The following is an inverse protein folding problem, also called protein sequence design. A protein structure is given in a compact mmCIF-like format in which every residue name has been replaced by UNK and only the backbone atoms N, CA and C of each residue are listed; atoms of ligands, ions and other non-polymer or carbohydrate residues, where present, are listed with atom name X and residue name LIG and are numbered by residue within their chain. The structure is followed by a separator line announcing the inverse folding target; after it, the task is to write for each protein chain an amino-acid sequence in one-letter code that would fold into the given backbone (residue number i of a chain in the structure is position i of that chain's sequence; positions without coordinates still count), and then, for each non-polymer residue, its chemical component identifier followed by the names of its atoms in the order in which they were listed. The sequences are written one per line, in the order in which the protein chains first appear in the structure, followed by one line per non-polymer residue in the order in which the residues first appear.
data_IF_505694888288
#
_entry.id   IF_505694888288
#
_cell.length_a   1.000
_cell.length_b   1.000
_cell.length_c   1.000
_cell.angle_alpha   90.00
_cell.angle_beta   90.00
_cell.angle_gamma   90.00
#
_symmetry.space_group_name_H-M   'P 1'
#
loop_
_entity.id
_entity.type
_entity.pdbx_description
1 polymer ?
#
# COMPACT_ATOMS: atom_id res chain seq x y z
N UNK A 1 15.63 -6.57 -19.91
CA UNK A 1 14.35 -7.52 -19.87
C UNK A 1 15.27 -8.02 -18.63
N UNK A 2 13.88 -8.11 -17.68
CA UNK A 2 14.22 -9.44 -16.44
C UNK A 2 15.05 -10.55 -17.08
N UNK A 3 15.69 -11.32 -16.74
CA UNK A 3 16.38 -12.29 -16.67
C UNK A 3 14.75 -13.73 -16.86
N UNK A 4 14.54 -14.25 -17.43
CA UNK A 4 13.70 -14.86 -17.41
C UNK A 4 12.77 -15.83 -16.36
N UNK A 5 14.12 -15.94 -15.18
CA UNK A 5 14.24 -16.21 -13.96
C UNK A 5 13.60 -15.49 -13.32
N UNK A 6 14.04 -14.30 -13.06
CA UNK A 6 13.04 -13.31 -12.13
C UNK A 6 11.57 -12.60 -12.42
N UNK A 7 11.09 -12.51 -13.63
CA UNK A 7 10.21 -12.83 -13.83
C UNK A 7 9.13 -14.09 -13.64
N UNK A 8 9.82 -15.25 -13.77
CA UNK A 8 9.24 -16.11 -13.40
C UNK A 8 8.73 -16.51 -11.84
N UNK A 9 9.51 -15.60 -10.89
CA UNK A 9 9.15 -15.54 -9.73
C UNK A 9 7.59 -14.48 -8.83
N UNK A 10 7.82 -13.86 -10.38
CA UNK A 10 6.23 -13.06 -9.78
C UNK A 10 5.33 -13.92 -10.46
N UNK A 11 5.34 -14.58 -11.27
CA UNK A 11 4.11 -15.16 -12.84
C UNK A 11 3.83 -16.84 -11.69
N UNK A 12 4.66 -17.44 -11.30
CA UNK A 12 4.32 -18.86 -11.17
C UNK A 12 3.32 -18.48 -9.35
N UNK A 13 3.64 -17.85 -8.53
CA UNK A 13 2.71 -17.38 -7.67
C UNK A 13 1.59 -16.99 -7.84
N UNK A 14 1.21 -16.30 -8.65
CA UNK A 14 0.20 -15.26 -9.79
C UNK A 14 -0.42 -16.07 -9.65
N UNK A 15 -0.19 -17.56 -10.66
CA UNK A 15 -1.20 -18.57 -11.36
C UNK A 15 -1.68 -19.41 -10.43
N UNK A 16 -0.94 -19.35 -9.42
CA UNK A 16 -1.08 -20.58 -7.92
C UNK A 16 -2.46 -19.85 -7.24
N UNK A 17 -2.08 -18.54 -7.02
CA UNK A 17 -3.51 -17.48 -6.54
C UNK A 17 -4.79 -17.74 -7.67
N UNK A 18 -4.57 -17.36 -8.62
CA UNK A 18 -5.68 -17.54 -9.27
C UNK A 18 -6.36 -19.10 -9.83
N UNK A 19 -5.47 -20.30 -9.48
CA UNK A 19 -6.16 -21.60 -9.37
C UNK A 19 -6.44 -21.84 -8.22
N UNK A 20 -6.19 -21.39 -6.98
CA UNK A 20 -6.74 -21.08 -5.88
C UNK A 20 -8.43 -20.34 -5.89
N UNK A 21 -8.71 -19.39 -6.85
CA UNK A 21 -10.00 -19.09 -6.81
C UNK A 21 -9.67 -17.59 -6.35
N UNK A 22 -8.74 -16.67 -6.26
CA UNK A 22 -8.43 -15.33 -5.71
C UNK A 22 -9.26 -14.49 -6.64
N UNK A 23 -9.25 -13.29 -6.55
CA UNK A 23 -9.76 -12.47 -7.59
C UNK A 23 -8.76 -11.27 -8.24
N UNK A 24 -7.83 -11.70 -7.27
CA UNK A 24 -6.13 -10.61 -7.12
C UNK A 24 -5.41 -10.46 -6.47
N UNK A 25 -4.55 -9.95 -7.03
CA UNK A 25 -3.12 -9.93 -5.86
C UNK A 25 -2.49 -8.56 -5.56
N UNK A 26 -1.99 -8.19 -4.89
CA UNK A 26 -1.19 -7.19 -4.45
C UNK A 26 0.22 -7.38 -4.57
N UNK A 27 0.83 -6.17 -5.61
CA UNK A 27 2.10 -5.83 -5.61
C UNK A 27 2.74 -4.75 -5.19
N UNK A 28 3.23 -5.39 -3.53
CA UNK A 28 3.88 -4.36 -2.74
C UNK A 28 5.03 -4.45 -3.90
N UNK A 29 4.85 -3.12 -3.87
CA UNK A 29 5.96 -1.74 -4.20
C UNK A 29 6.74 -0.79 -3.58
N UNK A 30 5.70 -0.88 -2.29
CA UNK A 30 6.18 -0.11 -1.37
C UNK A 30 6.65 -0.49 -0.08
N UNK A 31 6.79 0.19 1.25
CA UNK A 31 7.33 -0.66 2.30
C UNK A 31 8.91 -0.86 2.28
N UNK A 32 9.91 -0.11 1.51
CA UNK A 32 11.19 -0.07 1.35
C UNK A 32 11.03 -1.99 0.92
N UNK A 33 10.40 -2.82 0.45
CA UNK A 33 10.93 -3.84 -0.41
C UNK A 33 11.54 -4.02 -1.69
N UNK A 34 11.59 -5.17 -1.79
CA UNK A 34 12.48 -5.37 -3.18
C UNK A 34 12.09 -4.15 -4.59
N UNK A 35 11.11 -4.30 -4.85
CA UNK A 35 10.74 -3.27 -5.90
C UNK A 35 10.70 -2.16 -5.80
N UNK A 36 10.16 -1.74 -4.30
CA UNK A 36 10.43 -0.22 -3.86
C UNK A 36 11.63 0.43 -3.80
N UNK A 37 12.76 -0.45 -3.47
CA UNK A 37 13.91 0.03 -3.78
C UNK A 37 14.43 0.26 -4.96
N UNK A 38 13.83 -0.93 -5.73
CA UNK A 38 14.27 -0.57 -7.22
C UNK A 38 13.84 1.03 -7.94
N UNK A 39 12.70 1.13 -7.35
CA UNK A 39 11.86 2.23 -7.92
C UNK A 39 12.39 3.51 -7.05
N UNK A 40 13.00 3.41 -6.11
CA UNK A 40 13.70 4.92 -5.72
C UNK A 40 15.23 4.95 -5.57
N UNK A 41 15.39 6.64 -6.67
CA UNK A 41 16.12 7.32 -6.96
C UNK A 41 17.18 7.57 -6.25
N UNK A 42 17.20 7.59 -4.99
CA UNK A 42 18.57 7.65 -4.37
C UNK A 42 18.80 5.82 -3.86
N UNK A 43 18.41 4.57 -3.89
CA UNK A 43 18.84 3.52 -3.68
C UNK A 43 19.10 2.74 -5.13
N UNK A 44 18.55 2.86 -5.88
CA UNK A 44 18.94 2.94 -7.43
C UNK A 44 20.28 3.33 -8.41
N UNK A 45 20.98 2.57 -8.09
CA UNK A 45 22.17 3.72 -8.75
C UNK A 45 22.35 2.59 -10.11
N UNK A 46 21.77 2.18 -10.72
CA UNK A 46 21.95 1.30 -12.15
C UNK A 46 22.16 2.42 -13.02
N UNK A 47 23.06 2.00 -14.50
CA UNK A 47 23.31 2.85 -15.24
C UNK A 47 22.46 2.53 -16.71
N UNK A 48 21.79 1.29 -16.39
CA UNK A 48 21.55 0.61 -17.51
C UNK A 48 20.08 1.06 -17.75
N UNK A 49 18.80 0.27 -18.59
CA UNK A 49 17.53 0.25 -19.03
C UNK A 49 16.16 -0.26 -17.20
N UNK A 50 16.97 -0.01 -16.52
CA UNK A 50 16.48 -0.28 -14.78
C UNK A 50 16.77 1.01 -14.27
N UNK A 51 17.12 1.97 -14.18
CA UNK A 51 18.14 3.24 -13.84
C UNK A 51 18.11 4.11 -14.02
N UNK A 52 18.03 5.59 -13.16
CA UNK A 52 18.20 6.71 -13.78
C UNK A 52 16.76 7.29 -13.88
N UNK A 53 16.14 7.81 -15.14
CA UNK A 53 14.88 8.19 -14.88
C UNK A 53 13.72 7.70 -14.38
N UNK A 54 12.66 8.33 -14.42
CA UNK A 54 11.75 7.13 -13.44
C UNK A 54 10.41 6.35 -14.20
N UNK A 55 11.12 6.58 -15.73
CA UNK A 55 10.15 4.77 -16.61
C UNK A 55 11.24 4.36 -16.76
N UNK A 56 12.48 4.18 -16.37
CA UNK A 56 13.36 3.21 -16.73
C UNK A 56 13.03 2.77 -15.25
N UNK A 57 13.46 3.28 -14.11
CA UNK A 57 13.37 2.68 -12.61
C UNK A 57 11.83 1.76 -12.55
N UNK A 58 10.54 2.35 -13.22
CA UNK A 58 9.76 1.33 -13.24
C UNK A 58 9.57 0.58 -13.62
N UNK A 59 10.05 0.09 -14.75
CA UNK A 59 10.41 -0.36 -16.17
C UNK A 59 10.76 -2.54 -15.16
N UNK A 60 11.10 -2.47 -14.71
CA UNK A 60 10.51 -4.47 -14.13
C UNK A 60 9.60 -4.18 -13.48
N UNK A 61 9.06 -3.52 -12.63
CA UNK A 61 7.11 -3.80 -12.49
C UNK A 61 6.30 -3.94 -13.34
N UNK A 62 6.53 -3.03 -14.39
CA UNK A 62 5.61 -2.96 -15.87
C UNK A 62 5.83 -4.20 -16.71
N UNK A 63 6.73 -5.01 -16.50
CA UNK A 63 7.21 -6.18 -16.83
C UNK A 63 6.54 -7.57 -16.32
N UNK A 64 6.75 -6.98 -14.54
CA UNK A 64 6.13 -8.07 -14.08
C UNK A 64 4.46 -8.20 -14.51
N UNK A 65 3.70 -7.13 -14.27
CA UNK A 65 2.64 -6.46 -14.37
C UNK A 65 1.83 -7.37 -15.92
N UNK A 66 3.10 -7.15 -17.31
CA UNK A 66 2.35 -7.61 -18.29
C UNK A 66 2.75 -8.95 -18.33
N UNK A 67 3.62 -9.63 -17.73
CA UNK A 67 3.86 -11.01 -17.46
C UNK A 67 2.73 -11.61 -16.86
N UNK A 68 1.98 -10.55 -15.26
CA UNK A 68 0.96 -11.81 -15.16
C UNK A 68 -0.37 -11.39 -16.07
N UNK A 69 -0.52 -10.11 -16.43
CA UNK A 69 -2.05 -10.11 -17.39
C UNK A 69 -1.79 -11.04 -18.31
N UNK A 70 -1.11 -11.44 -18.84
CA UNK A 70 -0.83 -12.31 -20.00
C UNK A 70 -1.00 -14.11 -19.60
N UNK A 71 -0.67 -14.58 -18.64
CA UNK A 71 -1.04 -15.67 -17.60
C UNK A 71 -2.45 -16.05 -16.76
N UNK A 72 -2.60 -14.81 -16.37
CA UNK A 72 -4.08 -14.78 -15.63
C UNK A 72 -4.74 -13.30 -15.91
N UNK A 73 -6.36 -13.37 -14.95
CA UNK A 73 -6.89 -12.29 -15.35
C UNK A 73 -7.27 -11.67 -14.04
N UNK A 74 -6.37 -12.07 -12.99
CA UNK A 74 -6.16 -11.46 -11.78
C UNK A 74 -6.29 -9.78 -11.95
N UNK A 75 -6.98 -9.22 -10.82
CA UNK A 75 -7.25 -8.03 -10.74
C UNK A 75 -5.23 -7.39 -9.96
N UNK A 76 -4.69 -6.66 -10.47
CA UNK A 76 -3.19 -6.29 -10.02
C UNK A 76 -3.60 -4.69 -9.10
N UNK A 77 -3.26 -4.84 -7.79
CA UNK A 77 -3.57 -4.03 -6.73
C UNK A 77 -1.78 -3.64 -6.60
N UNK A 78 -1.59 -2.15 -6.41
CA UNK A 78 -0.14 -2.09 -6.78
C UNK A 78 -0.06 -1.28 -5.20
N UNK A 79 0.38 -1.39 -4.49
CA UNK A 79 0.60 -0.53 -3.42
C UNK A 79 2.06 -0.12 -3.33
N UNK A 80 2.23 1.17 -3.05
CA UNK A 80 3.10 2.45 -3.39
C UNK A 80 3.36 3.53 -2.87
N UNK A 81 5.00 3.42 -2.49
CA UNK A 81 5.14 4.19 -1.29
C UNK A 81 5.53 6.22 -1.62
N UNK A 82 4.67 7.25 -1.34
CA UNK A 82 5.07 8.19 -1.37
C UNK A 82 6.54 8.34 -0.85
N UNK A 83 7.36 8.69 -2.37
CA UNK A 83 9.24 8.71 -1.32
C UNK A 83 9.01 10.38 -1.46
N UNK A 84 10.38 10.88 -1.17
CA UNK A 84 10.56 11.75 -0.74
C UNK A 84 10.92 13.30 -1.93
N UNK A 85 10.53 12.97 -2.94
CA UNK A 85 10.01 13.29 -4.56
C UNK A 85 8.80 13.41 -4.99
N UNK A 86 7.76 14.21 -4.42
CA UNK A 86 5.94 14.25 -4.40
C UNK A 86 5.66 14.15 -6.41
N UNK A 87 6.76 14.72 -7.17
CA UNK A 87 6.64 14.72 -8.40
C UNK A 87 7.00 13.28 -9.01
N UNK A 88 8.25 12.89 -8.72
CA UNK A 88 8.34 11.05 -9.06
C UNK A 88 7.66 10.48 -9.04
N UNK A 89 6.99 10.33 -7.34
CA UNK A 89 5.92 9.48 -6.64
C UNK A 89 4.58 9.84 -7.54
N UNK A 90 4.22 10.55 -7.90
CA UNK A 90 2.90 11.39 -9.04
C UNK A 90 3.13 10.24 -10.15
N UNK A 91 4.30 10.87 -10.90
CA UNK A 91 4.81 9.97 -12.16
C UNK A 91 5.01 8.56 -12.33
N UNK A 92 5.39 7.89 -11.18
CA UNK A 92 5.36 6.74 -10.85
C UNK A 92 4.02 5.99 -10.50
N UNK A 93 2.56 6.54 -9.93
CA UNK A 93 1.10 6.54 -9.91
C UNK A 93 0.95 6.70 -11.09
N UNK A 94 1.50 7.36 -12.40
CA UNK A 94 0.48 7.34 -13.63
C UNK A 94 1.22 6.87 -14.59
N UNK A 95 2.37 6.03 -14.58
CA UNK A 95 2.76 5.40 -15.33
C UNK A 95 2.41 3.67 -15.01
N UNK A 96 2.38 3.80 -13.55
CA UNK A 96 1.48 2.39 -13.46
C UNK A 96 0.32 2.08 -13.57
N UNK A 97 -1.05 3.10 -13.61
CA UNK A 97 -2.22 2.78 -13.96
C UNK A 97 -2.33 3.12 -15.58
N UNK A 98 -1.04 3.32 -16.67
CA UNK A 98 -1.36 3.74 -17.35
C UNK A 98 -0.78 1.92 -18.48
N UNK A 99 0.05 1.41 -17.50
CA UNK A 99 0.63 0.44 -18.13
C UNK A 99 -0.12 -0.97 -17.45
N UNK A 100 -1.46 -1.09 -16.94
CA UNK A 100 -2.11 -2.36 -16.43
C UNK A 100 -1.88 -2.82 -14.87
N UNK A 101 -2.24 -1.64 -13.81
CA UNK A 101 -2.40 -2.00 -12.66
C UNK A 101 -3.32 -1.61 -12.58
N UNK A 102 -4.57 -2.22 -11.88
CA UNK A 102 -5.89 -2.16 -12.07
C UNK A 102 -6.39 -1.15 -10.89
N UNK A 103 -5.87 -0.84 -9.72
CA UNK A 103 -5.66 0.16 -8.71
C UNK A 103 -4.43 0.40 -8.02
N UNK A 104 -4.68 1.35 -7.45
CA UNK A 104 -3.40 1.91 -6.67
C UNK A 104 -3.63 1.83 -4.87
N UNK A 105 -2.62 1.58 -4.46
CA UNK A 105 -3.02 1.95 -2.93
C UNK A 105 -1.73 3.18 -2.33
N UNK A 106 -2.00 3.63 -1.86
CA UNK A 106 -0.78 4.57 -1.76
C UNK A 106 -0.21 4.82 0.03
N UNK A 107 0.57 4.52 0.25
CA UNK A 107 1.36 4.41 1.63
C UNK A 107 2.93 5.30 1.53
N UNK A 108 2.84 5.70 3.00
CA UNK A 108 4.31 6.00 3.22
C UNK A 108 5.35 5.43 4.25
N UNK A 109 6.38 4.70 3.62
CA UNK A 109 7.61 4.39 4.71
C UNK A 109 7.90 4.68 5.54
N UNK A 110 7.42 4.80 7.10
CA UNK A 110 8.40 5.32 7.71
C UNK A 110 9.15 4.91 8.72
N UNK A 111 10.11 4.83 8.64
CA UNK A 111 11.06 4.47 9.72
C UNK A 111 10.43 4.64 10.87
N UNK A 112 10.99 4.13 12.00
CA UNK A 112 10.75 3.71 13.59
C UNK A 112 10.78 5.17 13.81
N UNK A 113 12.28 5.94 13.82
CA UNK A 113 12.02 7.26 14.56
C UNK A 113 11.20 8.08 13.51
N UNK A 114 10.55 8.27 12.93
CA UNK A 114 9.61 8.67 11.85
C UNK A 114 7.59 8.61 12.64
N UNK A 115 8.38 7.58 13.82
CA UNK A 115 6.74 7.41 13.94
C UNK A 115 6.59 8.58 15.96
N UNK A 116 7.31 9.48 15.73
CA UNK A 116 7.11 10.33 16.80
C UNK A 116 6.25 10.74 16.80
N UNK A 117 5.22 10.89 18.28
CA UNK A 117 3.79 11.23 18.36
C UNK A 117 4.16 12.75 18.00
N UNK A 118 3.32 13.50 16.85
CA UNK A 118 2.95 14.77 16.59
C UNK A 118 3.67 15.04 15.34
N UNK A 119 3.71 14.53 14.36
CA UNK A 119 4.30 14.99 13.44
C UNK A 119 3.06 14.65 11.94
N UNK A 120 2.34 15.46 11.32
CA UNK A 120 0.85 15.47 10.51
C UNK A 120 1.03 14.82 9.26
N UNK A 121 2.10 13.58 9.62
CA UNK A 121 2.16 12.74 8.52
C UNK A 121 0.98 12.23 7.42
N UNK A 122 -0.11 11.94 8.33
CA UNK A 122 -1.67 12.37 7.82
C UNK A 122 -1.97 12.76 6.62
N UNK A 123 -1.81 14.33 6.82
CA UNK A 123 -2.20 15.36 5.63
C UNK A 123 -1.64 15.40 4.89
N UNK A 124 -0.34 14.66 4.98
CA UNK A 124 0.53 14.71 3.16
C UNK A 124 0.45 13.80 2.77
N UNK A 125 0.00 12.67 3.40
CA UNK A 125 -0.72 11.36 2.79
C UNK A 125 -1.86 11.04 1.43
N UNK A 126 -2.92 12.19 2.91
CA UNK A 126 -4.12 12.75 2.11
C UNK A 126 -4.10 13.66 0.88
N UNK A 127 -3.38 14.86 0.95
CA UNK A 127 -3.00 15.30 -0.08
C UNK A 127 -2.23 14.63 -1.02
N UNK A 128 -1.69 14.16 -1.14
CA UNK A 128 -0.95 13.51 -2.24
C UNK A 128 -1.91 12.74 -2.78
N UNK A 129 -2.36 11.84 -1.95
CA UNK A 129 -3.51 10.37 -2.53
C UNK A 129 -4.74 11.36 -3.33
N UNK A 130 -5.61 12.73 -2.93
CA UNK A 130 -6.00 12.77 -3.73
C UNK A 130 -5.62 13.78 -5.13
N UNK A 131 -4.43 14.13 -5.00
CA UNK A 131 -3.67 14.60 -6.43
C UNK A 131 -3.66 13.30 -7.25
N UNK A 132 -3.80 11.66 -6.56
CA UNK A 132 -3.20 11.01 -7.68
C UNK A 132 -4.47 10.24 -7.83
N UNK A 133 -5.61 10.55 -7.32
CA UNK A 133 -6.91 10.43 -7.68
C UNK A 133 -7.31 11.29 -9.48
N UNK A 134 -6.91 12.77 -8.76
CA UNK A 134 -7.08 13.62 -10.07
C UNK A 134 -6.24 12.98 -11.93
N UNK A 135 -5.24 12.18 -11.27
CA UNK A 135 -3.89 12.43 -12.25
C UNK A 135 -4.42 10.66 -12.72
N UNK A 136 -5.48 9.96 -12.19
CA UNK A 136 -5.31 8.44 -12.84
C UNK A 136 -7.01 8.36 -12.60
N UNK A 137 -6.82 7.19 -13.47
CA UNK A 137 -8.33 6.34 -13.90
C UNK A 137 -8.63 5.39 -13.32
N UNK A 138 -8.19 4.96 -12.66
CA UNK A 138 -8.45 3.88 -11.85
C UNK A 138 -8.04 4.00 -10.44
N UNK A 139 -8.79 3.13 -9.49
CA UNK A 139 -9.14 3.13 -7.88
C UNK A 139 -8.33 3.38 -7.50
N UNK A 140 -8.65 4.25 -6.29
CA UNK A 140 -7.01 4.68 -5.29
C UNK A 140 -7.81 4.39 -4.13
N UNK A 141 -6.55 3.41 -3.17
CA UNK A 141 -6.95 3.15 -1.88
C UNK A 141 -5.71 3.91 -0.91
N UNK A 142 -6.14 4.72 0.34
CA UNK A 142 -5.60 5.19 0.96
C UNK A 142 -5.11 4.54 2.31
N UNK A 143 -3.99 4.19 2.27
CA UNK A 143 -2.96 3.59 3.65
C UNK A 143 -2.79 4.50 4.73
N UNK A 144 -3.26 3.98 5.77
CA UNK A 144 -3.28 4.81 6.84
C UNK A 144 -3.66 4.55 8.52
N UNK A 145 -3.71 5.46 9.42
CA UNK A 145 -3.86 5.10 10.71
C UNK A 145 -5.00 5.57 10.85
N UNK A 146 -6.20 5.32 9.69
CA UNK A 146 -7.68 5.43 10.41
C UNK A 146 -8.10 4.57 11.63
N UNK A 147 -8.82 5.28 12.22
CA UNK A 147 -8.80 4.45 14.02
C UNK A 147 -10.57 5.55 14.56
N UNK A 148 -10.64 6.08 13.79
CA UNK A 148 -12.52 6.78 13.71
C UNK A 148 -13.37 7.23 12.62
N UNK A 149 -14.59 7.03 12.74
CA UNK A 149 -15.65 7.21 11.86
C UNK A 149 -15.36 8.59 11.38
N UNK A 150 -15.58 9.35 12.11
CA UNK A 150 -15.95 11.02 12.01
C UNK A 150 -14.39 11.24 10.71
N UNK A 151 -13.31 10.90 11.22
CA UNK A 151 -12.02 11.48 10.55
C UNK A 151 -12.50 11.10 8.85
N UNK A 152 -12.61 9.42 8.70
CA UNK A 152 -13.05 8.86 7.37
C UNK A 152 -14.00 9.35 6.78
N UNK A 153 -15.02 9.74 7.91
CA UNK A 153 -16.64 10.39 6.87
C UNK A 153 -15.81 12.04 5.99
N UNK A 154 -15.40 12.64 7.00
CA UNK A 154 -14.59 13.85 6.53
C UNK A 154 -13.45 13.67 5.45
N UNK A 155 -12.67 12.58 5.15
CA UNK A 155 -12.17 12.24 4.15
C UNK A 155 -12.66 12.37 2.87
N UNK A 156 -13.50 11.12 2.92
CA UNK A 156 -14.46 10.68 1.74
C UNK A 156 -15.30 11.76 1.40
N UNK A 157 -15.70 12.83 2.02
CA UNK A 157 -16.84 13.76 1.57
C UNK A 157 -15.96 14.91 0.75
N UNK A 158 -14.49 14.97 1.28
CA UNK A 158 -13.74 16.04 1.02
C UNK A 158 -12.60 15.84 0.13
N UNK A 159 -12.17 14.93 -0.58
CA UNK A 159 -11.36 14.39 -1.89
C UNK A 159 -12.19 13.34 -2.62
N UNK A 160 -11.79 13.08 -3.65
CA UNK A 160 -11.75 11.97 -4.44
C UNK A 160 -11.26 10.73 -4.29
N UNK A 161 -10.74 10.47 -2.97
CA UNK A 161 -10.81 9.21 -2.66
C UNK A 161 -11.81 8.29 -2.03
N UNK A 162 -11.93 7.27 -2.64
CA UNK A 162 -13.38 6.12 -2.53
C UNK A 162 -12.70 4.62 -1.46
N UNK A 163 -11.41 4.29 -1.13
CA UNK A 163 -11.41 3.13 -0.52
C UNK A 163 -10.43 3.77 0.46
N UNK A 164 -10.29 2.95 1.74
CA UNK A 164 -8.87 2.66 2.78
C UNK A 164 -8.84 1.83 2.92
N UNK A 165 -7.69 1.21 3.58
CA UNK A 165 -6.84 0.21 4.01
C UNK A 165 -6.35 0.57 5.41
N UNK A 166 -7.27 -0.28 6.34
CA UNK A 166 -6.52 -0.61 7.70
C UNK A 166 -6.35 -1.62 8.23
N UNK A 167 -4.77 -1.73 9.18
CA UNK A 167 -4.23 -2.96 9.56
C UNK A 167 -4.19 -2.79 11.08
N UNK A 168 -3.82 -2.17 12.39
CA UNK A 168 -4.02 -2.09 13.33
C UNK A 168 -4.90 -2.47 14.10
N UNK A 169 -6.35 -1.97 13.79
CA UNK A 169 -7.45 -1.80 14.38
C UNK A 169 -7.86 -3.53 14.62
N UNK A 170 -7.91 -4.03 13.09
CA UNK A 170 -8.23 -5.42 12.97
C UNK A 170 -6.96 -6.25 13.52
N UNK A 171 -5.61 -5.69 13.86
CA UNK A 171 -4.74 -6.51 14.88
C UNK A 171 -5.33 -6.57 16.25
N UNK A 172 -5.45 -5.33 16.74
CA UNK A 172 -6.09 -5.25 18.42
C UNK A 172 -7.31 -5.81 18.31
N UNK A 173 -8.49 -6.05 17.37
CA UNK A 173 -10.06 -6.41 17.12
C UNK A 173 -10.24 -7.12 16.02
N UNK A 174 -10.40 -7.93 15.64
CA UNK A 174 -10.86 -9.22 14.57
C UNK A 174 -12.33 -8.66 14.21
N UNK A 175 -13.13 -8.66 15.32
CA UNK A 175 -14.41 -8.23 15.01
C UNK A 175 -14.85 -6.46 14.31
N UNK A 176 -13.53 -5.85 14.82
CA UNK A 176 -13.42 -4.10 14.67
C UNK A 176 -14.52 -3.91 14.16
N UNK A 177 -14.86 -3.99 12.74
CA UNK A 177 -15.83 -3.67 11.82
C UNK A 177 -17.28 -3.64 12.12
N UNK A 178 -17.20 -5.14 12.45
CA UNK A 178 -18.94 -5.56 13.26
C UNK A 178 -19.26 -4.67 14.36
N UNK A 179 -18.46 -4.92 15.03
CA UNK A 179 -18.94 -4.15 16.37
C UNK A 179 -18.73 -2.33 16.14
N UNK A 180 -18.21 -2.17 15.70
CA UNK A 180 -18.26 -0.80 14.90
C UNK A 180 -19.53 -0.22 14.32
N UNK A 181 -20.12 -0.71 13.57
CA UNK A 181 -21.06 -0.66 12.51
C UNK A 181 -22.60 -1.29 13.48
N UNK A 182 -22.11 -1.64 14.94
CA UNK A 182 -23.01 -2.50 16.19
C UNK A 182 -23.57 -0.94 16.79
N UNK A 183 -22.21 -0.86 17.26
CA UNK A 183 -22.37 0.52 18.22
C UNK A 183 -22.01 1.99 17.86
N UNK A 184 -22.30 2.48 16.55
CA UNK A 184 -22.44 3.76 16.05
C UNK A 184 -21.62 4.15 15.70
N UNK A 185 -20.41 3.68 15.12
CA UNK A 185 -19.11 3.65 14.75
C UNK A 185 -18.40 4.38 15.34
N UNK A 186 -17.86 4.22 16.49
CA UNK A 186 -16.58 4.56 17.71
C UNK A 186 -15.68 4.96 16.79
N UNK A 187 -14.73 5.12 17.79
CA UNK A 187 -13.11 4.69 17.80
C UNK A 187 -12.86 3.84 18.25
N UNK A 188 -11.74 3.48 17.17
CA UNK A 188 -11.34 1.83 17.77
C UNK A 188 -9.74 2.05 19.08
N UNK A 189 -10.48 1.02 19.72
CA UNK A 189 -9.73 1.17 20.64
C UNK A 189 -7.93 0.87 20.49
N UNK A 190 -7.31 0.60 19.35
CA UNK A 190 -6.30 0.81 19.12
C UNK A 190 -5.47 2.04 19.31
N UNK A 191 -4.46 1.24 20.34
CA UNK A 191 -3.46 2.92 21.07
C UNK A 191 -2.40 3.09 20.12
N UNK A 192 -2.35 2.56 18.95
CA UNK A 192 -1.25 3.47 17.81
C UNK A 192 -0.03 3.12 18.36
N UNK A 193 0.14 2.18 19.62
CA UNK A 193 1.87 2.07 20.10
C UNK A 193 2.68 1.24 18.95
N UNK A 194 2.24 0.92 17.64
CA UNK A 194 2.89 0.02 16.68
C UNK A 194 3.61 -1.37 16.92
N UNK A 195 3.24 -1.58 18.54
CA UNK A 195 4.17 -2.48 19.24
C UNK A 195 3.55 -4.59 17.90
N UNK A 196 2.80 -4.19 17.10
CA UNK A 196 2.26 -5.47 16.62
C UNK A 196 3.12 -5.26 15.52
N UNK A 197 3.84 -4.71 15.15
CA UNK A 197 4.93 -4.38 13.83
C UNK A 197 6.64 -4.92 14.42
N UNK A 198 6.95 -5.05 15.73
CA UNK A 198 8.19 -5.51 16.56
C UNK A 198 8.40 -6.97 16.36
N UNK A 199 6.99 -7.56 16.77
CA UNK A 199 6.61 -8.79 17.29
C UNK A 199 6.54 -10.16 16.15
N UNK A 200 6.92 -11.04 16.23
CA UNK A 200 7.33 -12.10 15.08
C UNK A 200 6.11 -12.45 14.93
N UNK A 201 4.90 -12.09 15.84
CA UNK A 201 3.77 -12.99 15.65
C UNK A 201 2.11 -12.07 15.53
N UNK A 202 2.91 -10.53 15.32
CA UNK A 202 1.78 -9.78 14.77
C UNK A 202 0.57 -9.71 15.59
N UNK A 203 0.69 -9.36 17.13
CA UNK A 203 -0.57 -10.16 18.05
C UNK A 203 -0.53 -8.30 18.92
N UNK A 204 -1.43 -8.25 19.08
CA UNK A 204 -1.96 -6.80 19.79
C UNK A 204 -0.98 -6.86 21.11
N UNK A 205 -0.22 -6.20 22.14
CA UNK A 205 0.15 -6.52 23.58
C UNK A 205 -0.71 -6.06 24.17
N UNK A 206 -1.61 -5.15 24.22
CA UNK A 206 -2.36 -4.37 25.00
C UNK A 206 -3.79 -5.36 25.44
N UNK A 207 -4.20 -6.09 24.34
CA UNK A 207 -5.61 -7.03 24.46
C UNK A 207 -5.26 -7.93 24.83
N UNK A 208 -3.77 -8.50 24.63
CA UNK A 208 -3.06 -10.03 25.83
C UNK A 208 -3.49 -9.56 27.51
N UNK A 209 -2.79 -8.39 27.76
CA UNK A 209 -3.51 -8.43 29.36
C UNK A 209 -4.34 -8.17 29.98
N UNK A 210 -5.50 -8.19 29.08
CA UNK A 210 -7.26 -7.97 29.40
C UNK A 210 -7.52 -8.88 29.51
N UNK A 211 -7.22 -9.94 28.50
CA UNK A 211 -7.86 -11.38 28.49
C UNK A 211 -7.24 -12.51 29.53
N UNK A 212 -6.49 -12.00 30.02
CA UNK A 212 -5.55 -12.45 31.71
C UNK A 212 -6.10 -12.71 32.82
N UNK A 213 -7.03 -11.56 32.84
CA UNK A 213 -7.97 -10.96 34.42
C UNK A 213 -9.18 -11.70 34.37
#
# INVERSE_FOLDING_TARGET
MLSGEQGQNFVEPAKKVAFAGFDGIQLNIGNNYYLSRVMDPFENQRKDNYGGNTFNRVRMVLEIIKLIKQTTDLHIHCKVNLYQDEKDSLEICKILAENGADSLQITKFLSPQYFRKGQNNENMLVSFADKVVGEVDIPVVLGGGWSDMKSIEHLLNNTGIEYLSMYRPFVRNHGFLTEWKENNYGQSDCKTCNNCYWKKSSVCLIGSEEQSK
#
